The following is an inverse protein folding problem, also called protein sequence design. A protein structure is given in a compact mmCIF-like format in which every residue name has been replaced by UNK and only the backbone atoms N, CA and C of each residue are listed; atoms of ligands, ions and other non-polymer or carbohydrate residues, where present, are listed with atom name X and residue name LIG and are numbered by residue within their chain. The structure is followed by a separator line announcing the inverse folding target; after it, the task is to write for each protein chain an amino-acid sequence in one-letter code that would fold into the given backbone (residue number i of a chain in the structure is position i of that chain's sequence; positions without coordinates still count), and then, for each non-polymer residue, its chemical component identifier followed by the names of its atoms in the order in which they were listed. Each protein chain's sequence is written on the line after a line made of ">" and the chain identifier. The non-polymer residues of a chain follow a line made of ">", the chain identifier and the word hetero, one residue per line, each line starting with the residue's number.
data_IF_396184877156
#
_entry.id   IF_396184877156
#
_cell.length_a   1.000
_cell.length_b   1.000
_cell.length_c   1.000
_cell.angle_alpha   90.00
_cell.angle_beta   90.00
_cell.angle_gamma   90.00
#
_symmetry.space_group_name_H-M   'P 1'
#
loop_
_entity.id
_entity.type
_entity.pdbx_description
1 polymer ?
#
# COMPACT_ATOMS: atom_id res chain seq x y z
N UNK A 1 -0.72 -19.90 -20.91
CA UNK A 1 -1.34 -18.77 -21.04
C UNK A 1 -1.77 -18.16 -19.41
N UNK A 2 -2.67 -18.96 -19.24
CA UNK A 2 -3.50 -18.65 -18.07
C UNK A 2 -2.85 -18.60 -16.52
N UNK A 3 -1.72 -19.07 -16.38
CA UNK A 3 -0.41 -19.34 -15.26
C UNK A 3 -0.37 -17.99 -14.97
N UNK A 4 0.66 -17.45 -15.85
CA UNK A 4 0.84 -16.23 -15.62
C UNK A 4 0.18 -15.36 -15.32
N UNK A 5 -1.16 -15.06 -15.44
CA UNK A 5 -2.30 -13.94 -14.54
C UNK A 5 -2.65 -14.39 -13.56
N UNK A 6 -2.48 -16.01 -13.27
CA UNK A 6 -3.23 -16.16 -11.34
C UNK A 6 -1.77 -16.01 -10.77
N UNK A 7 -0.73 -16.10 -11.58
CA UNK A 7 0.68 -15.59 -10.20
C UNK A 7 0.93 -14.36 -10.55
N UNK A 8 0.57 -13.31 -11.04
CA UNK A 8 0.33 -12.19 -11.20
C UNK A 8 -0.36 -11.19 -10.33
N UNK A 9 -2.06 -12.05 -10.34
CA UNK A 9 -3.22 -11.67 -9.08
C UNK A 9 -2.68 -11.46 -8.01
N UNK A 10 -1.75 -12.98 -7.40
CA UNK A 10 -1.53 -13.15 -6.53
C UNK A 10 -0.03 -12.36 -5.48
N UNK A 11 0.29 -12.36 -6.62
CA UNK A 11 1.65 -11.19 -6.31
C UNK A 11 1.08 -10.17 -5.87
N UNK A 12 0.16 -9.03 -6.78
CA UNK A 12 -0.15 -7.86 -6.82
C UNK A 12 -1.10 -7.97 -5.42
N UNK A 13 -2.21 -9.06 -5.12
CA UNK A 13 -2.70 -8.81 -3.69
C UNK A 13 -2.16 -8.79 -2.92
N UNK A 14 -1.09 -9.68 -2.60
CA UNK A 14 -0.01 -10.11 -1.54
C UNK A 14 0.69 -8.74 -0.76
N UNK A 15 1.44 -8.17 -2.18
CA UNK A 15 2.21 -7.26 -2.22
C UNK A 15 1.45 -5.68 -1.72
N UNK A 16 -0.44 -5.54 -2.20
CA UNK A 16 -0.61 -4.65 -1.66
C UNK A 16 -1.21 -4.78 -0.17
N UNK A 17 -1.18 -6.15 0.15
CA UNK A 17 -1.48 -6.42 1.77
C UNK A 17 -1.05 -5.86 2.37
N UNK A 18 0.27 -6.35 2.33
CA UNK A 18 1.49 -6.39 2.75
C UNK A 18 2.04 -4.60 3.04
N UNK A 19 2.18 -4.01 2.32
CA UNK A 19 2.19 -2.39 1.99
C UNK A 19 1.20 -1.69 2.76
N UNK A 20 0.01 -2.41 2.80
CA UNK A 20 -1.41 -1.96 3.62
C UNK A 20 -1.14 -2.03 4.86
N UNK A 21 0.10 -3.05 5.17
CA UNK A 21 0.26 -3.24 6.93
C UNK A 21 0.82 -2.76 7.13
N UNK A 22 2.25 -2.30 5.97
CA UNK A 22 3.23 -1.41 6.93
C UNK A 22 3.20 -0.07 6.62
N UNK A 23 1.75 0.52 6.57
CA UNK A 23 1.59 1.48 5.99
C UNK A 23 0.64 1.87 7.58
N UNK A 24 -0.31 0.76 7.83
CA UNK A 24 -0.55 0.93 8.96
C UNK A 24 0.24 1.28 10.50
N UNK A 25 1.19 0.46 10.10
CA UNK A 25 1.85 0.59 11.25
C UNK A 25 2.96 2.06 11.34
N UNK A 26 3.00 2.42 10.26
CA UNK A 26 3.79 3.30 9.82
C UNK A 26 2.94 4.46 10.42
N UNK A 27 1.64 4.57 10.02
CA UNK A 27 0.96 5.97 10.46
C UNK A 27 1.24 5.99 11.94
N UNK A 28 0.63 4.52 12.70
CA UNK A 28 0.57 4.41 14.39
C UNK A 28 1.65 5.57 14.94
N UNK A 29 2.97 5.68 14.36
CA UNK A 29 3.89 6.37 14.94
C UNK A 29 3.68 7.91 14.49
N UNK A 30 2.58 7.97 13.96
CA UNK A 30 2.51 9.73 14.17
C UNK A 30 1.08 9.64 15.49
N UNK A 31 1.85 10.87 15.95
CA UNK A 31 0.68 11.37 16.58
C UNK A 31 -0.69 11.78 16.86
N UNK A 32 -1.37 10.98 16.18
CA UNK A 32 -2.84 11.60 15.44
C UNK A 32 -3.34 12.29 16.66
N UNK A 33 -3.41 11.97 17.88
CA UNK A 33 -4.41 12.39 19.23
C UNK A 33 -3.90 14.34 19.12
N UNK A 34 -2.72 14.52 18.38
CA UNK A 34 -2.55 16.09 18.33
C UNK A 34 -3.07 17.01 17.20
N UNK A 35 -3.38 15.82 15.98
CA UNK A 35 -3.73 16.39 14.91
C UNK A 35 -5.36 16.26 15.02
N UNK A 36 -6.20 15.88 16.15
CA UNK A 36 -7.57 15.38 15.56
C UNK A 36 -8.22 16.19 16.64
N UNK A 37 -9.33 17.22 16.36
CA UNK A 37 -10.08 18.14 17.35
C UNK A 37 -10.83 16.72 17.93
N UNK A 38 -10.97 17.42 19.44
CA UNK A 38 -11.23 16.55 20.43
C UNK A 38 -12.78 16.02 20.61
N UNK A 39 -14.07 16.10 19.81
CA UNK A 39 -15.21 15.97 19.30
C UNK A 39 -15.41 15.11 18.54
N UNK A 40 -14.05 14.43 17.46
CA UNK A 40 -14.43 14.02 15.92
C UNK A 40 -13.76 12.45 15.90
N UNK A 41 -14.16 11.70 17.17
CA UNK A 41 -12.89 10.82 16.74
C UNK A 41 -13.68 9.53 15.73
N UNK A 42 -14.48 9.62 15.37
CA UNK A 42 -15.25 8.46 14.52
C UNK A 42 -14.55 8.96 13.13
N UNK A 43 -14.56 10.19 12.51
CA UNK A 43 -13.78 10.53 11.46
C UNK A 43 -12.22 10.60 11.68
N UNK A 44 -11.61 10.75 12.32
CA UNK A 44 -10.63 10.71 13.04
C UNK A 44 -10.17 8.88 12.32
N UNK A 45 -10.66 7.92 12.98
CA UNK A 45 -10.35 6.72 12.95
C UNK A 45 -10.27 6.21 11.58
N UNK A 46 -12.03 6.83 10.86
CA UNK A 46 -11.86 6.20 9.22
C UNK A 46 -10.85 7.18 8.61
N UNK A 47 -10.61 8.46 8.66
CA UNK A 47 -9.42 8.99 8.19
C UNK A 47 -8.13 8.09 7.78
N UNK A 48 -7.64 7.72 9.17
CA UNK A 48 -6.56 7.03 9.38
C UNK A 48 -6.60 5.78 8.62
N UNK A 49 -7.60 5.04 8.52
CA UNK A 49 -7.37 3.59 7.96
C UNK A 49 -7.88 4.24 6.42
N UNK A 50 -8.56 5.05 5.93
CA UNK A 50 -8.40 5.17 4.37
C UNK A 50 -7.40 5.69 4.00
N UNK A 51 -5.95 6.80 5.03
CA UNK A 51 -5.27 6.95 4.56
C UNK A 51 -3.65 5.83 4.97
N UNK A 52 -4.17 4.48 5.34
CA UNK A 52 -3.34 3.57 5.18
C UNK A 52 -3.39 2.78 4.26
N UNK A 53 -4.59 2.44 3.74
CA UNK A 53 -5.13 1.96 2.42
C UNK A 53 -4.65 2.64 1.08
N UNK A 54 -4.45 4.28 1.51
CA UNK A 54 -4.07 4.74 0.20
C UNK A 54 -2.66 5.04 -0.13
N UNK A 55 -2.14 4.97 1.52
CA UNK A 55 -0.59 5.25 1.52
C UNK A 55 -0.07 3.64 0.79
N UNK A 56 -0.50 2.62 1.44
CA UNK A 56 -0.15 1.56 0.91
C UNK A 56 -0.67 1.29 -0.22
N UNK A 57 -1.46 1.58 -0.76
CA UNK A 57 -1.66 1.09 -2.51
C UNK A 57 -0.81 2.12 -2.85
N UNK A 58 -0.50 3.06 -3.00
CA UNK A 58 0.36 3.91 -3.28
C UNK A 58 2.03 3.29 -3.36
N UNK A 59 2.23 3.00 -2.59
CA UNK A 59 3.55 2.44 -2.25
C UNK A 59 3.35 0.79 -2.98
N UNK A 60 2.08 -0.29 -2.60
CA UNK A 60 1.90 -1.17 -3.31
C UNK A 60 2.50 -1.31 -4.65
N UNK A 61 1.93 0.05 -5.25
CA UNK A 61 2.01 0.15 -6.92
C UNK A 61 3.02 0.67 -7.20
N UNK A 62 3.69 0.90 -6.72
CA UNK A 62 5.28 1.68 -6.92
C UNK A 62 6.29 0.72 -6.68
N UNK A 63 6.36 -0.16 -5.90
CA UNK A 63 6.95 -1.27 -5.83
C UNK A 63 6.62 -2.79 -6.93
N UNK A 64 5.34 -2.28 -7.45
CA UNK A 64 5.08 -3.79 -8.33
C UNK A 64 5.71 -2.87 -9.50
N UNK A 65 5.54 -1.52 -10.36
CA UNK A 65 5.43 -0.75 -11.09
C UNK A 65 7.23 -0.90 -11.64
N UNK A 66 8.48 -0.72 -10.56
CA UNK A 66 9.49 -1.07 -9.74
C UNK A 66 9.88 -2.32 -10.42
N UNK A 67 9.25 -3.58 -9.71
CA UNK A 67 9.68 -4.50 -9.88
C UNK A 67 9.52 -5.19 -11.45
N UNK A 68 8.64 -4.56 -12.53
CA UNK A 68 8.38 -4.65 -13.81
C UNK A 68 8.77 -4.36 -14.61
N UNK A 69 9.48 -3.09 -14.30
CA UNK A 69 10.24 -2.23 -14.99
C UNK A 69 11.89 -3.03 -14.80
N UNK A 70 12.09 -3.22 -13.60
CA UNK A 70 13.53 -4.26 -13.41
C UNK A 70 13.45 -5.65 -13.91
N UNK A 71 12.37 -5.88 -14.06
CA UNK A 71 12.25 -7.66 -14.99
C UNK A 71 12.31 -6.90 -16.75
N UNK A 72 12.26 -5.79 -17.12
CA UNK A 72 12.31 -5.16 -18.55
C UNK A 72 13.54 -4.91 -18.67
N UNK A 73 14.64 -4.58 -17.70
CA UNK A 73 15.90 -4.07 -18.06
C UNK A 73 16.59 -5.04 -18.79
N UNK A 74 16.65 -6.60 -18.96
CA UNK A 74 17.57 -7.18 -19.75
C UNK A 74 16.80 -7.14 -21.38
N UNK A 75 16.10 -6.68 -21.31
CA UNK A 75 15.25 -6.66 -23.04
C UNK A 75 16.39 -5.33 -23.67
N UNK A 76 16.95 -4.85 -22.72
CA UNK A 76 17.21 -3.37 -23.17
C UNK A 76 18.72 -3.47 -24.42
N UNK A 77 19.22 -4.86 -24.78
CA UNK A 77 20.29 -6.01 -25.05
C UNK A 77 19.96 -7.01 -25.54
#
# INVERSE_FOLDING_TARGET
>A
MLEGFGQQAITNMLVHLTFIAVSFWALEALNFDKFLRANRIFQARLLFILMSIALGSIVGNFFLDYLMWSQQLPFIF
#
